data_IF_440922768598
#
_entry.id   IF_440922768598
#
_cell.length_a   1.000
_cell.length_b   1.000
_cell.length_c   1.000
_cell.angle_alpha   90.00
_cell.angle_beta   90.00
_cell.angle_gamma   90.00
#
_symmetry.space_group_name_H-M   'P 1'
#
loop_
_entity.id
_entity.type
_entity.pdbx_description
1 polymer ?
#
# COMPACT_ATOMS: atom_id res chain seq x y z
N UNK A 1 -15.47 2.61 -0.13
CA UNK A 1 -15.41 2.12 -1.29
C UNK A 1 -13.62 2.38 -1.75
N UNK A 2 -13.05 1.67 -1.81
CA UNK A 2 -11.76 2.06 -2.21
C UNK A 2 -11.71 2.43 -3.83
N UNK A 3 -10.60 3.93 -3.72
CA UNK A 3 -11.42 4.46 -4.82
C UNK A 3 -10.22 4.06 -5.63
N UNK A 4 -10.14 3.72 -6.84
CA UNK A 4 -9.08 3.41 -7.90
C UNK A 4 -8.60 5.03 -8.32
N UNK A 5 -7.22 5.37 -8.10
CA UNK A 5 -6.45 5.84 -8.71
C UNK A 5 -5.79 5.71 -10.35
N UNK A 6 -6.13 7.13 -10.86
CA UNK A 6 -4.98 7.36 -12.46
C UNK A 6 -4.07 7.71 -13.06
N UNK A 7 -3.42 7.27 -13.16
CA UNK A 7 -1.78 7.29 -13.51
C UNK A 7 -1.92 7.16 -14.61
N UNK A 8 -0.94 8.41 -15.13
CA UNK A 8 -0.25 8.93 -16.46
C UNK A 8 1.40 8.99 -16.60
N UNK A 9 1.31 8.21 -17.95
CA UNK A 9 2.91 7.36 -17.76
C UNK A 9 3.30 7.36 -19.68
N UNK A 10 4.22 8.62 -20.03
CA UNK A 10 4.36 8.44 -21.83
C UNK A 10 2.55 8.39 -22.34
N UNK A 11 2.32 9.20 -21.77
CA UNK A 11 0.98 9.78 -22.34
C UNK A 11 -0.12 8.78 -22.35
N UNK A 12 -0.22 7.82 -22.00
CA UNK A 12 -1.01 6.47 -21.43
C UNK A 12 -1.67 6.69 -20.45
N UNK A 13 -2.70 6.11 -19.96
CA UNK A 13 -3.45 6.59 -18.99
C UNK A 13 -3.67 5.27 -18.29
N UNK A 14 -3.36 4.35 -16.92
CA UNK A 14 -3.70 3.70 -16.07
C UNK A 14 -4.63 3.84 -14.98
N UNK A 15 -5.35 3.06 -14.73
CA UNK A 15 -6.42 2.55 -13.77
C UNK A 15 -5.19 1.71 -12.69
N UNK A 16 -4.95 2.46 -11.82
CA UNK A 16 -4.16 1.44 -10.56
C UNK A 16 -5.00 0.95 -9.19
N UNK A 17 -4.76 0.57 -8.41
CA UNK A 17 -5.30 0.15 -6.88
C UNK A 17 -5.07 1.31 -6.32
N UNK A 18 -5.88 1.46 -5.21
CA UNK A 18 -5.66 2.22 -4.13
C UNK A 18 -4.03 2.56 -3.59
N UNK A 19 -3.50 3.47 -3.21
CA UNK A 19 -2.38 3.01 -2.22
C UNK A 19 -1.91 2.33 -1.32
N UNK A 20 -3.19 2.50 -0.61
CA UNK A 20 -3.47 2.17 0.75
C UNK A 20 -3.93 0.47 0.86
N UNK A 21 -4.27 -0.04 -0.81
CA UNK A 21 -3.92 -1.66 -0.94
C UNK A 21 -2.87 -2.11 -0.96
N UNK A 22 -1.78 -1.20 -2.05
CA UNK A 22 -0.82 -2.14 -2.25
C UNK A 22 0.46 -2.52 -1.54
N UNK A 23 0.29 -1.67 -0.41
CA UNK A 23 1.34 -1.85 0.67
C UNK A 23 1.28 -2.68 1.45
N UNK A 24 -0.32 -3.57 1.70
CA UNK A 24 -0.72 -5.17 2.63
C UNK A 24 -0.97 -6.20 1.37
N UNK A 25 -0.95 -5.58 0.31
CA UNK A 25 -0.29 -6.67 -1.26
C UNK A 25 1.25 -7.58 -1.28
N UNK A 26 1.84 -6.00 -0.68
CA UNK A 26 3.40 -6.04 -0.80
C UNK A 26 3.86 -7.04 0.52
N UNK A 27 3.47 -7.10 1.67
CA UNK A 27 3.59 -7.31 2.74
C UNK A 27 2.99 -9.15 3.14
N UNK A 28 2.55 -9.32 2.31
CA UNK A 28 1.74 -10.92 1.86
C UNK A 28 2.64 -11.85 1.42
N UNK A 29 3.44 -11.98 0.10
CA UNK A 29 4.45 -12.59 -0.44
C UNK A 29 5.63 -12.44 0.24
N UNK A 30 5.75 -11.02 1.31
CA UNK A 30 6.65 -10.83 2.07
C UNK A 30 8.37 -11.47 1.59
N UNK A 31 9.12 -10.79 0.47
CA UNK A 31 10.25 -10.92 0.45
C UNK A 31 11.20 -9.87 0.84
N UNK A 32 12.15 -9.77 1.25
CA UNK A 32 13.02 -8.95 1.87
C UNK A 32 12.90 -7.23 0.79
N UNK A 33 12.81 -7.54 -0.38
CA UNK A 33 12.47 -6.68 -1.52
C UNK A 33 10.96 -6.40 -1.46
N UNK A 34 9.80 -6.96 -1.08
CA UNK A 34 8.66 -6.69 -1.03
C UNK A 34 8.07 -5.84 0.37
N UNK A 35 9.08 -6.05 1.58
CA UNK A 35 8.71 -5.48 2.77
C UNK A 35 9.37 -4.46 2.55
N UNK A 36 10.52 -4.29 1.51
CA UNK A 36 11.18 -2.87 1.62
C UNK A 36 10.69 -1.70 0.69
N UNK A 37 9.50 -2.11 -0.63
CA UNK A 37 9.04 -1.54 -1.06
C UNK A 37 8.21 -1.34 -0.59
N UNK A 38 7.27 -1.64 0.26
CA UNK A 38 5.95 -1.68 1.26
C UNK A 38 6.15 -0.44 2.03
N UNK A 39 7.42 -0.34 3.10
CA UNK A 39 7.84 0.22 3.61
C UNK A 39 8.26 1.95 3.14
N UNK A 40 8.51 1.89 1.55
CA UNK A 40 8.89 3.22 0.59
C UNK A 40 7.31 3.31 0.57
N UNK A 41 6.56 2.64 0.06
CA UNK A 41 5.37 3.31 -0.25
C UNK A 41 4.48 3.60 1.03
N UNK A 42 5.36 3.54 2.11
CA UNK A 42 4.23 3.82 3.53
C UNK A 42 4.77 5.11 4.11
N UNK A 43 6.28 5.41 3.59
CA UNK A 43 7.27 6.19 3.96
C UNK A 43 6.38 7.90 3.22
N UNK A 44 6.68 7.37 1.56
CA UNK A 44 6.13 8.49 0.46
C UNK A 44 4.74 8.75 0.42
N UNK A 45 3.88 7.97 0.49
CA UNK A 45 2.96 8.46 0.62
C UNK A 45 1.95 9.03 2.17
N UNK A 46 2.60 9.25 3.06
CA UNK A 46 2.32 9.14 4.21
C UNK A 46 1.02 9.90 4.59
N UNK A 47 0.96 11.54 4.02
CA UNK A 47 0.40 12.83 3.83
C UNK A 47 -1.09 12.11 2.99
N UNK A 48 -1.25 11.49 2.40
CA UNK A 48 -1.70 11.40 1.47
C UNK A 48 -2.94 9.75 1.74
N UNK A 49 -2.15 8.97 2.65
CA UNK A 49 -2.97 7.94 2.90
C UNK A 49 -4.13 8.13 3.96
N UNK A 50 -5.56 7.69 3.26
CA UNK A 50 -6.35 6.87 3.89
C UNK A 50 -5.99 5.90 4.98
N UNK A 51 -6.20 6.78 6.11
CA UNK A 51 -5.59 5.67 7.38
C UNK A 51 -6.73 4.66 7.77
N UNK A 52 -8.01 4.59 7.63
CA UNK A 52 -9.08 4.00 7.74
C UNK A 52 -9.49 2.81 6.70
N UNK A 53 -8.65 3.22 5.31
CA UNK A 53 -9.09 2.45 4.37
C UNK A 53 -7.88 1.80 4.28
N UNK A 54 -6.37 1.97 4.70
CA UNK A 54 -5.15 1.48 4.53
C UNK A 54 -5.63 0.24 6.48
N UNK A 55 -5.97 0.57 6.73
CA UNK A 55 -6.08 -0.17 8.23
C UNK A 55 -7.14 -1.55 7.95
N UNK A 56 -8.27 -1.12 7.47
CA UNK A 56 -8.93 -2.37 6.74
C UNK A 56 -8.72 -3.21 5.94
N UNK A 57 -7.58 -2.87 5.07
CA UNK A 57 -6.67 -3.83 4.41
C UNK A 57 -5.51 -4.29 5.01
N UNK A 58 -5.13 -3.72 5.91
CA UNK A 58 -4.19 -4.07 6.69
C UNK A 58 -4.42 -5.51 8.05
N UNK A 59 -6.03 -5.54 7.94
CA UNK A 59 -6.52 -6.48 9.22
C UNK A 59 -6.69 -7.73 8.54
N UNK A 60 -6.17 -8.21 7.20
CA UNK A 60 -6.10 -9.54 6.64
C UNK A 60 -5.43 -10.14 7.39
N UNK A 61 -5.24 -11.83 7.89
CA UNK A 61 -5.01 -12.46 8.35
C UNK A 61 -3.01 -12.63 8.13
N UNK A 62 -3.08 -12.37 7.13
CA UNK A 62 -1.79 -12.99 6.28
C UNK A 62 -0.52 -11.51 6.53
N UNK A 63 -1.07 -10.73 6.91
CA UNK A 63 -0.09 -8.87 6.52
C UNK A 63 0.05 -8.63 8.11
N UNK A 64 1.17 -8.83 7.90
CA UNK A 64 1.85 -8.43 9.47
C UNK A 64 2.88 -6.90 8.98
N UNK A 65 2.24 -6.12 9.31
CA UNK A 65 3.32 -4.52 9.29
C UNK A 65 3.38 -4.21 10.51
N UNK A 66 3.71 -4.41 11.56
CA UNK A 66 3.77 -3.69 12.96
C UNK A 66 5.69 -4.26 12.86
N UNK A 67 6.26 -5.15 12.26
CA UNK A 67 7.52 -5.66 12.87
C UNK A 67 8.61 -4.60 11.77
N UNK A 68 7.74 -4.03 10.87
CA UNK A 68 8.53 -3.02 9.81
C UNK A 68 8.03 -1.65 9.96
N UNK A 69 7.54 -1.43 11.13
CA UNK A 69 7.44 0.39 11.71
C UNK A 69 5.96 0.77 11.04
N UNK A 70 5.28 -0.21 10.17
CA UNK A 70 4.20 0.32 9.25
C UNK A 70 2.81 -0.03 10.46
N UNK A 71 2.94 1.23 11.22
CA UNK A 71 1.24 1.33 11.91
C UNK A 71 0.15 2.10 11.62
N UNK A 72 -0.92 1.72 11.68
CA UNK A 72 -2.02 2.46 11.06
C UNK A 72 -2.97 2.85 12.28
#
# INVERSE_FOLDING_TARGET
>A
MPRARTATFNDIQFVISPIELQIPYKLYPGSDKDIEDAVYLRVLFREMLDTDQLRSFMESPYVRGKPYGIEV
#
